data_IF_846179768616
#
_entry.id   IF_846179768616
#
_cell.length_a   1.000
_cell.length_b   1.000
_cell.length_c   1.000
_cell.angle_alpha   90.00
_cell.angle_beta   90.00
_cell.angle_gamma   90.00
#
_symmetry.space_group_name_H-M   'P 1'
#
loop_
_entity.id
_entity.type
_entity.pdbx_description
1 polymer ?
#
# COMPACT_ATOMS: atom_id res chain seq x y z
N UNK A 1 24.74 5.60 -11.92
CA UNK A 1 23.64 5.95 -10.93
C UNK A 1 23.59 7.08 -10.11
N UNK A 2 22.81 7.63 -10.00
CA UNK A 2 22.79 8.70 -8.86
C UNK A 2 21.77 8.56 -8.01
N UNK A 3 22.71 8.66 -6.70
CA UNK A 3 21.62 8.12 -5.83
C UNK A 3 20.85 9.37 -4.85
N UNK A 4 19.47 8.99 -5.13
CA UNK A 4 18.94 10.30 -3.97
C UNK A 4 19.52 10.56 -2.88
N UNK A 5 19.07 12.08 -2.64
CA UNK A 5 19.81 13.02 -1.57
C UNK A 5 18.97 12.80 -0.66
N UNK A 6 19.36 12.74 0.57
CA UNK A 6 18.52 12.83 1.70
C UNK A 6 17.05 13.65 1.75
N UNK A 7 16.99 14.60 0.97
CA UNK A 7 16.00 15.28 0.71
C UNK A 7 14.80 14.62 0.00
N UNK A 8 15.30 14.14 -1.25
CA UNK A 8 14.71 13.68 -2.08
C UNK A 8 14.18 12.04 -1.39
N UNK A 9 14.79 11.15 -0.70
CA UNK A 9 14.67 10.04 -0.23
C UNK A 9 13.34 10.14 1.17
N UNK A 10 13.48 11.65 1.66
CA UNK A 10 12.34 11.90 2.85
C UNK A 10 10.95 11.99 2.24
N UNK A 11 10.92 13.07 0.92
CA UNK A 11 10.09 13.21 -0.04
C UNK A 11 9.24 11.96 -0.57
N UNK A 12 10.27 11.19 -1.10
CA UNK A 12 9.69 9.76 -1.55
C UNK A 12 8.91 9.38 -0.32
N UNK A 13 9.86 8.56 1.24
CA UNK A 13 9.10 8.20 1.58
C UNK A 13 7.58 8.79 2.54
N UNK A 14 7.63 9.90 2.39
CA UNK A 14 6.62 10.71 2.78
C UNK A 14 5.52 10.22 2.05
N UNK A 15 5.51 10.31 0.71
CA UNK A 15 5.10 10.10 -0.96
C UNK A 15 4.56 8.53 -0.30
N UNK A 16 5.44 7.14 -0.20
CA UNK A 16 5.04 6.29 -0.31
C UNK A 16 4.25 5.61 1.01
N UNK A 17 4.13 6.34 2.30
CA UNK A 17 3.87 6.24 3.49
C UNK A 17 2.32 6.74 2.87
N UNK A 18 1.85 7.96 1.96
CA UNK A 18 0.77 8.43 2.08
C UNK A 18 -0.12 7.02 0.92
N UNK A 19 0.49 6.36 0.30
CA UNK A 19 0.06 5.35 -0.50
C UNK A 19 -0.28 4.31 -0.15
N UNK A 20 0.94 4.02 0.88
CA UNK A 20 0.51 3.20 1.95
C UNK A 20 -0.90 2.70 2.52
N UNK A 21 -1.01 4.09 3.21
CA UNK A 21 -2.19 4.79 4.19
C UNK A 21 -3.65 4.83 3.10
N UNK A 22 -3.34 5.26 2.17
CA UNK A 22 -4.88 5.26 0.85
C UNK A 22 -5.14 4.17 0.34
N UNK A 23 -4.05 2.97 0.05
CA UNK A 23 -4.84 1.35 0.09
C UNK A 23 -4.98 0.13 1.53
N UNK A 24 -4.39 0.84 2.25
CA UNK A 24 -5.12 0.54 3.65
C UNK A 24 -6.64 0.89 3.93
N UNK A 25 -6.81 2.22 3.47
CA UNK A 25 -8.04 2.21 3.83
C UNK A 25 -9.13 1.88 3.01
N UNK A 26 -8.78 1.84 1.37
CA UNK A 26 -9.77 1.30 0.20
C UNK A 26 -10.08 -0.57 0.78
N UNK A 27 -8.80 -0.90 1.05
CA UNK A 27 -8.68 -2.55 1.72
C UNK A 27 -9.90 -2.64 2.61
N UNK A 28 -9.54 -1.75 3.94
CA UNK A 28 -11.10 -1.92 4.71
C UNK A 28 -12.19 -1.85 3.95
N UNK A 29 -12.39 -0.73 2.95
CA UNK A 29 -13.87 -0.67 2.62
C UNK A 29 -14.40 -1.50 1.88
N UNK A 30 -13.23 -2.19 0.74
CA UNK A 30 -13.17 -3.29 0.39
C UNK A 30 -13.78 -4.63 0.82
N UNK A 31 -13.02 -4.95 1.92
CA UNK A 31 -13.71 -6.05 3.25
C UNK A 31 -15.19 -6.03 3.47
N UNK A 32 -15.38 -4.41 3.95
CA UNK A 32 -16.85 -3.95 4.33
C UNK A 32 -17.65 -4.42 2.93
N UNK A 33 -17.67 -4.18 2.34
CA UNK A 33 -18.41 -4.44 0.63
C UNK A 33 -18.40 -5.72 0.77
N UNK A 34 -17.69 -6.28 0.60
CA UNK A 34 -17.18 -7.82 0.08
C UNK A 34 -18.01 -8.71 1.27
N UNK A 35 -18.35 -8.39 2.97
CA UNK A 35 -19.08 -8.95 3.69
C UNK A 35 -20.67 -8.62 3.61
N UNK A 36 -20.89 -6.84 2.98
CA UNK A 36 -22.11 -6.71 2.72
C UNK A 36 -22.95 -7.18 1.58
N UNK A 37 -22.19 -6.99 0.40
CA UNK A 37 -23.07 -6.94 -1.13
C UNK A 37 -22.22 -7.85 -2.04
N UNK A 38 -20.75 -8.30 -1.51
CA UNK A 38 -19.88 -8.49 -2.47
C UNK A 38 -19.92 -10.02 -1.95
N UNK A 39 -20.57 -10.50 -1.68
CA UNK A 39 -19.49 -11.99 -0.54
C UNK A 39 -19.92 -13.00 -1.99
N UNK A 40 -18.59 -13.97 -2.40
CA UNK A 40 -18.78 -14.86 -3.11
C UNK A 40 -18.39 -13.90 -4.46
N UNK A 41 -17.95 -13.15 -4.20
CA UNK A 41 -17.37 -12.07 -5.86
C UNK A 41 -16.33 -12.59 -6.35
N UNK A 42 -15.38 -13.18 -6.78
CA UNK A 42 -14.65 -13.61 -7.06
C UNK A 42 -13.65 -12.47 -7.90
N UNK A 43 -14.16 -11.33 -8.37
CA UNK A 43 -13.56 -10.17 -8.52
C UNK A 43 -12.91 -9.42 -7.17
N UNK A 44 -14.48 -9.19 -6.54
CA UNK A 44 -13.93 -8.76 -5.74
C UNK A 44 -12.73 -9.63 -4.33
N UNK A 45 -12.88 -10.78 -4.24
CA UNK A 45 -11.54 -11.69 -3.51
C UNK A 45 -10.45 -11.22 -4.58
N UNK A 46 -10.24 -11.15 -5.88
CA UNK A 46 -8.79 -10.70 -6.40
C UNK A 46 -8.92 -9.41 -6.02
N UNK A 47 -9.50 -8.24 -6.05
CA UNK A 47 -9.48 -6.98 -5.75
C UNK A 47 -8.79 -7.00 -4.27
N UNK A 48 -9.11 -7.51 -3.22
CA UNK A 48 -8.61 -7.41 -1.68
C UNK A 48 -7.51 -7.97 -1.94
N UNK A 49 -6.72 -9.12 -2.51
CA UNK A 49 -5.77 -10.20 -2.63
C UNK A 49 -5.08 -8.67 -2.82
N UNK A 50 -5.39 -8.33 -4.31
CA UNK A 50 -4.04 -7.61 -4.63
C UNK A 50 -3.75 -6.19 -4.17
N UNK A 51 -4.75 -5.58 -3.27
CA UNK A 51 -4.48 -4.58 -2.40
C UNK A 51 -4.01 -5.05 -1.56
N UNK A 52 -3.77 -6.14 -0.66
CA UNK A 52 -2.62 -6.86 0.30
C UNK A 52 -1.23 -6.80 -0.18
N UNK A 53 -1.47 -7.10 -1.44
CA UNK A 53 -0.05 -7.50 -1.87
C UNK A 53 0.75 -5.96 -2.03
N UNK A 54 0.03 -5.26 -2.47
CA UNK A 54 0.24 -3.69 -2.93
C UNK A 54 0.76 -3.33 -0.93
N UNK A 55 0.19 -3.74 -0.14
CA UNK A 55 0.16 -3.46 0.93
C UNK A 55 1.72 -3.79 1.35
N UNK A 56 1.76 -4.90 1.13
CA UNK A 56 2.81 -5.96 2.21
C UNK A 56 4.08 -5.26 1.06
N UNK A 57 4.10 -4.90 -0.20
CA UNK A 57 5.31 -4.19 -1.34
C UNK A 57 5.68 -2.88 -0.33
N UNK A 58 4.55 -1.63 -0.19
CA UNK A 58 5.03 -0.56 0.20
C UNK A 58 5.37 -0.89 1.71
N UNK A 59 4.59 -1.68 2.39
CA UNK A 59 5.36 -1.82 3.61
C UNK A 59 7.12 -1.72 3.74
N UNK A 60 7.19 -2.84 2.94
CA UNK A 60 8.65 -3.61 2.23
C UNK A 60 9.56 -2.27 1.78
N UNK A 61 9.09 -1.48 1.63
CA UNK A 61 10.07 -0.34 0.04
C UNK A 61 9.88 0.65 1.46
N UNK A 62 9.05 0.93 2.60
CA UNK A 62 8.98 1.67 3.47
C UNK A 62 10.35 1.69 4.32
N UNK A 63 10.50 0.51 4.67
CA UNK A 63 10.99 -0.18 5.62
C UNK A 63 12.79 -0.28 5.26
N UNK A 64 12.85 0.15 3.90
CA UNK A 64 14.28 -0.22 3.37
C UNK A 64 14.27 1.82 3.05
N UNK A 65 13.20 1.98 2.89
CA UNK A 65 13.92 3.39 2.81
C UNK A 65 13.99 4.14 4.44
N UNK A 66 13.19 3.64 5.42
CA UNK A 66 14.06 4.29 6.77
C UNK A 66 15.28 3.53 7.15
N UNK A 67 15.76 2.55 6.82
CA UNK A 67 16.89 2.18 7.02
C UNK A 67 17.82 3.37 6.51
N UNK A 68 17.48 3.76 5.14
CA UNK A 68 18.75 4.38 4.47
C UNK A 68 18.69 5.98 5.31
N UNK A 69 17.78 5.95 5.48
CA UNK A 69 17.69 7.97 6.38
C UNK A 69 17.76 7.40 7.46
#
# INVERSE_FOLDING_TARGET
MEKLTENERYHTLVCVKYVRHELSTKLLQYEIDYDSIHKYDEQYDKLIEQTKESITFYDALIEKLEEIL
#
